data_IF_149756506183
#
_entry.id   IF_149756506183
#
_cell.length_a   1.000
_cell.length_b   1.000
_cell.length_c   1.000
_cell.angle_alpha   90.00
_cell.angle_beta   90.00
_cell.angle_gamma   90.00
#
_symmetry.space_group_name_H-M   'P 1'
#
loop_
_entity.id
_entity.type
_entity.pdbx_description
1 polymer ?
#
# COMPACT_ATOMS: atom_id res chain seq x y z
N UNK A 1 -3.73 -1.73 9.80
CA UNK A 1 -1.75 -1.90 9.76
C UNK A 1 -1.95 -3.05 8.16
N UNK A 2 -1.06 -2.37 7.23
CA UNK A 2 -1.17 -2.83 5.73
C UNK A 2 -0.04 -3.69 5.95
N UNK A 3 0.02 -4.19 4.72
CA UNK A 3 1.03 -5.39 4.79
C UNK A 3 1.99 -5.16 3.27
N UNK A 4 3.23 -5.27 3.32
CA UNK A 4 4.26 -4.08 2.63
C UNK A 4 5.03 -5.47 2.12
N UNK A 5 5.21 -5.87 0.77
CA UNK A 5 6.42 -6.72 0.14
C UNK A 5 6.76 -5.76 -0.77
N UNK A 6 8.29 -6.32 -1.01
CA UNK A 6 9.41 -6.14 -1.77
C UNK A 6 9.69 -6.96 -2.43
N UNK A 7 9.32 -7.01 -3.95
CA UNK A 7 9.71 -8.04 -4.68
C UNK A 7 9.13 -9.65 -4.63
N UNK A 8 7.89 -9.55 -3.82
CA UNK A 8 7.31 -10.54 -3.06
C UNK A 8 7.67 -10.78 -1.89
N UNK A 9 8.27 -10.82 -1.08
CA UNK A 9 8.52 -10.37 -0.17
C UNK A 9 8.03 -9.77 1.27
N UNK A 10 7.63 -10.13 1.98
CA UNK A 10 6.80 -9.43 3.39
C UNK A 10 8.31 -8.57 3.70
N UNK A 11 8.28 -7.35 3.94
CA UNK A 11 8.80 -6.33 5.09
C UNK A 11 8.41 -5.86 5.68
N UNK A 12 9.29 -4.71 6.52
CA UNK A 12 8.15 -3.88 7.22
C UNK A 12 8.05 -2.89 6.68
N UNK A 13 7.24 -1.96 6.81
CA UNK A 13 6.73 -0.64 6.38
C UNK A 13 7.92 0.38 6.40
N UNK A 14 8.75 0.49 7.22
CA UNK A 14 10.00 1.26 7.12
C UNK A 14 11.08 0.81 6.30
N UNK A 15 11.15 -0.60 5.76
CA UNK A 15 11.62 -1.06 4.71
C UNK A 15 11.27 -0.11 3.64
N UNK A 16 9.79 -0.81 3.39
CA UNK A 16 9.02 -0.46 2.13
C UNK A 16 9.35 1.19 1.83
N UNK A 17 8.86 2.02 2.96
CA UNK A 17 8.87 3.29 2.61
C UNK A 17 10.44 3.70 2.05
N UNK A 18 11.47 3.03 2.58
CA UNK A 18 12.82 3.70 2.51
C UNK A 18 12.96 3.10 1.01
N UNK A 19 12.55 1.83 0.08
CA UNK A 19 12.89 1.18 -0.90
C UNK A 19 12.12 2.19 -1.91
N UNK A 20 10.70 2.84 -1.17
CA UNK A 20 9.96 3.90 -1.98
C UNK A 20 11.08 4.93 -2.48
N UNK A 21 11.38 5.64 -1.50
CA UNK A 21 12.04 7.05 -1.66
C UNK A 21 13.33 6.56 -2.26
N UNK A 22 14.19 5.76 -2.31
CA UNK A 22 15.43 5.34 -2.91
C UNK A 22 14.82 5.24 -4.62
N UNK A 23 13.88 4.83 -5.01
CA UNK A 23 13.50 4.53 -6.27
C UNK A 23 13.25 6.38 -6.76
N UNK A 24 12.63 6.86 -5.79
CA UNK A 24 11.86 8.25 -6.13
C UNK A 24 13.41 9.72 -6.44
N UNK A 25 14.03 8.94 -6.08
CA UNK A 25 15.30 9.88 -6.06
C UNK A 25 16.52 9.38 -6.97
N UNK A 26 16.03 8.07 -7.25
CA UNK A 26 16.97 7.51 -8.67
C UNK A 26 16.42 7.97 -9.93
N UNK A 27 14.58 8.24 -9.36
CA UNK A 27 14.01 8.58 -10.88
C UNK A 27 13.63 10.26 -11.26
N UNK A 28 14.20 10.84 -10.18
CA UNK A 28 14.39 12.36 -10.38
C UNK A 28 12.66 12.81 -9.58
N UNK A 29 12.13 12.01 -8.79
CA UNK A 29 11.19 12.37 -8.21
C UNK A 29 11.05 12.78 -6.86
N UNK A 30 10.74 14.46 -6.75
CA UNK A 30 10.95 15.24 -5.60
C UNK A 30 10.31 14.48 -4.68
N UNK A 31 11.59 14.46 -3.41
CA UNK A 31 10.88 14.04 -2.23
C UNK A 31 9.66 14.35 -1.35
N UNK A 32 9.44 15.21 -1.48
CA UNK A 32 7.58 15.54 -0.96
C UNK A 32 6.90 15.18 -1.31
N UNK A 33 6.97 15.34 -2.97
CA UNK A 33 5.80 14.37 -3.94
C UNK A 33 6.04 13.21 -4.10
N UNK A 34 6.94 12.30 -3.61
CA UNK A 34 7.48 10.59 -3.36
C UNK A 34 6.42 10.24 -1.69
N UNK A 35 6.32 11.21 -0.81
CA UNK A 35 5.58 11.40 0.46
C UNK A 35 4.54 11.27 0.26
N UNK A 36 3.60 12.11 -0.26
CA UNK A 36 2.38 12.36 -0.70
C UNK A 36 2.21 10.88 -1.44
N UNK A 37 2.60 10.76 -2.43
CA UNK A 37 2.31 9.57 -2.95
C UNK A 37 2.68 7.84 -1.99
N UNK A 38 3.33 8.02 -1.12
CA UNK A 38 3.51 7.30 -0.19
C UNK A 38 2.02 6.94 0.70
N UNK A 39 2.15 7.84 1.46
CA UNK A 39 0.81 8.51 2.11
C UNK A 39 -0.39 8.07 2.10
N UNK A 40 -0.67 8.25 0.12
CA UNK A 40 -1.57 7.97 -0.12
C UNK A 40 -1.93 7.10 -0.59
N UNK A 41 -0.64 6.10 -1.02
CA UNK A 41 -0.85 4.37 -1.13
C UNK A 41 -0.98 3.52 0.15
N UNK A 42 -1.07 4.06 1.62
CA UNK A 42 -0.90 3.48 2.25
C UNK A 42 -2.65 3.83 2.61
N UNK A 43 -3.48 4.41 1.73
CA UNK A 43 -4.68 4.36 1.69
C UNK A 43 -5.70 3.38 1.10
N UNK A 44 -7.59 3.21 1.07
CA UNK A 44 -7.98 2.46 0.53
C UNK A 44 -8.23 3.47 -0.95
N UNK A 45 -7.91 4.77 -0.78
CA UNK A 45 -8.69 5.61 -2.39
C UNK A 45 -6.89 5.69 -3.08
N UNK A 46 -6.22 5.33 -2.53
CA UNK A 46 -4.82 5.52 -3.32
C UNK A 46 -4.33 4.32 -4.00
N UNK A 47 -5.37 3.92 -4.99
CA UNK A 47 -4.92 2.98 -6.38
C UNK A 47 -3.61 3.19 -6.90
N UNK A 48 -4.07 4.51 -7.34
CA UNK A 48 -3.02 5.30 -8.35
C UNK A 48 -1.68 5.18 -8.01
N UNK A 49 -1.54 5.81 -6.81
CA UNK A 49 -0.14 5.82 -6.12
C UNK A 49 0.37 4.45 -5.51
N UNK A 50 -0.59 3.18 -5.33
CA UNK A 50 0.27 2.22 -5.14
C UNK A 50 0.30 1.55 -6.58
N UNK A 51 -0.17 1.99 -7.76
CA UNK A 51 0.81 1.13 -9.06
C UNK A 51 1.89 2.46 -9.10
N UNK A 52 2.02 3.56 -8.44
CA UNK A 52 3.43 4.29 -8.46
C UNK A 52 3.99 3.64 -8.30
N UNK A 53 4.21 3.37 -6.45
CA UNK A 53 5.10 2.63 -5.24
C UNK A 53 4.89 0.99 -6.30
N UNK A 54 4.47 0.22 -6.74
CA UNK A 54 4.79 -0.39 -7.94
C UNK A 54 5.70 -1.06 -8.87
N UNK A 55 6.01 0.42 -9.13
CA UNK A 55 6.81 0.65 -10.26
C UNK A 55 8.41 0.39 -9.39
N UNK A 56 8.54 0.45 -8.17
CA UNK A 56 9.65 0.16 -7.19
C UNK A 56 9.83 -1.17 -6.85
N UNK A 57 8.50 -2.38 -7.08
CA UNK A 57 8.85 -3.27 -7.17
C UNK A 57 7.87 -3.64 -5.77
N UNK A 58 7.22 -2.07 -4.81
CA UNK A 58 6.50 -2.31 -3.79
C UNK A 58 5.17 -2.85 -3.92
N UNK A 59 4.83 -3.46 -3.17
CA UNK A 59 3.03 -3.88 -3.07
C UNK A 59 2.51 -4.05 -1.83
N UNK A 60 1.78 -2.58 -1.60
CA UNK A 60 1.19 -2.39 -0.12
C UNK A 60 -0.50 -3.25 -0.55
N UNK A 61 -0.66 -4.23 0.60
CA UNK A 61 -1.94 -4.90 0.89
C UNK A 61 -2.33 -4.13 2.00
N UNK A 62 -3.10 -3.64 1.72
CA UNK A 62 -4.32 -2.62 2.82
C UNK A 62 -5.06 -3.96 3.19
N UNK A 63 -4.59 -4.96 4.37
CA UNK A 63 -5.65 -5.84 4.42
C UNK A 63 -7.08 -5.37 4.99
N UNK A 64 -7.87 -5.60 3.94
CA UNK A 64 -9.58 -5.32 3.91
C UNK A 64 -9.59 -4.97 5.71
N UNK A 65 -10.07 -4.31 5.97
CA UNK A 65 -10.13 -3.73 7.46
C UNK A 65 -11.69 -4.40 7.34
N UNK A 66 -11.95 -5.34 7.72
CA UNK A 66 -13.28 -6.32 7.48
C UNK A 66 -14.38 -5.65 7.10
N UNK A 67 -14.95 -5.52 5.90
CA UNK A 67 -16.04 -6.05 6.03
C UNK A 67 -16.23 -7.21 6.42
N UNK A 68 -17.08 -7.14 7.85
CA UNK A 68 -17.94 -8.39 7.91
C UNK A 68 -18.53 -8.64 7.08
N UNK A 69 -18.80 -9.64 6.11
CA UNK A 69 -19.57 -10.04 5.27
C UNK A 69 -20.81 -9.83 6.32
N UNK A 70 -22.24 -9.15 5.81
CA UNK A 70 -23.58 -9.17 5.97
C UNK A 70 -23.67 -10.72 6.00
N UNK A 71 -23.46 -11.41 7.83
CA UNK A 71 -24.33 -12.66 7.18
C UNK A 71 -25.67 -12.03 7.34
N UNK A 72 -26.62 -12.78 6.38
CA UNK A 72 -28.05 -12.98 6.69
C UNK A 72 -28.23 -13.82 7.85
N UNK A 73 -28.45 -13.22 8.61
CA UNK A 73 -28.87 -14.21 10.14
C UNK A 73 -30.17 -14.95 9.32
N UNK A 74 -29.68 -16.36 9.52
CA UNK A 74 -30.77 -16.85 8.73
C UNK A 74 -32.26 -17.05 9.92
N UNK A 75 -33.22 -16.80 9.10
CA UNK A 75 -34.75 -15.84 9.78
C UNK A 75 -35.29 -17.35 10.07
N UNK A 76 -34.78 -18.17 11.11
CA UNK A 76 -35.68 -19.61 11.52
C UNK A 76 -36.79 -18.96 11.96
N UNK A 77 -38.05 -20.15 11.19
CA UNK A 77 -38.99 -20.60 11.56
C UNK A 77 -40.35 -19.39 12.39
#
# INVERSE_FOLDING_TARGET
>A
MGKYFLREREIAEPDAANAWFAYAEGHGMDIPKAISIWEDAATQEGADSRRAVGQAGIRIDLADTGHPGLRPESRDG
#
